data_IF_412654578245
#
_entry.id   IF_412654578245
#
_cell.length_a   1.000
_cell.length_b   1.000
_cell.length_c   1.000
_cell.angle_alpha   90.00
_cell.angle_beta   90.00
_cell.angle_gamma   90.00
#
_symmetry.space_group_name_H-M   'P 1'
#
loop_
_entity.id
_entity.type
_entity.pdbx_description
1 polymer ?
#
# COMPACT_ATOMS: atom_id res chain seq x y z
N UNK A 1 -11.82 20.20 36.10
CA UNK A 1 -11.09 18.93 34.97
C UNK A 1 -9.92 18.66 35.56
N UNK A 2 -9.42 17.36 35.82
CA UNK A 2 -8.35 16.98 36.49
C UNK A 2 -7.51 17.18 35.35
N UNK A 3 -6.30 18.06 35.04
CA UNK A 3 -5.14 17.70 33.85
C UNK A 3 -4.73 16.22 33.64
N UNK A 4 -5.03 16.14 32.10
CA UNK A 4 -4.39 15.13 31.44
C UNK A 4 -3.24 14.00 31.91
N UNK A 5 -3.27 13.02 32.08
CA UNK A 5 -2.03 12.18 32.57
C UNK A 5 -0.82 11.95 31.07
N UNK A 6 0.03 11.77 31.72
CA UNK A 6 1.51 11.36 30.32
C UNK A 6 0.55 10.61 29.06
N UNK A 7 0.42 9.41 29.55
CA UNK A 7 -0.32 8.52 28.62
C UNK A 7 -1.42 9.08 27.78
N UNK A 8 -2.10 9.44 28.64
CA UNK A 8 -3.60 9.96 27.87
C UNK A 8 -2.57 11.43 26.77
N UNK A 9 -1.85 12.06 26.86
CA UNK A 9 -1.10 13.25 26.33
C UNK A 9 -0.55 12.49 24.82
N UNK A 10 0.20 11.19 25.26
CA UNK A 10 1.14 10.84 24.04
C UNK A 10 -0.20 10.35 23.29
N UNK A 11 -1.06 10.01 23.81
CA UNK A 11 -2.20 8.57 23.15
C UNK A 11 -3.01 10.05 21.70
N UNK A 12 -3.16 11.08 22.80
CA UNK A 12 -4.04 12.44 21.68
C UNK A 12 -2.52 12.79 20.42
N UNK A 13 -1.62 13.21 20.92
CA UNK A 13 -0.03 13.22 19.76
C UNK A 13 -0.18 12.47 18.95
N UNK A 14 -0.30 10.54 19.56
CA UNK A 14 -0.32 10.09 18.44
C UNK A 14 -1.45 10.33 17.44
N UNK A 15 -2.69 10.21 17.90
CA UNK A 15 -3.71 9.94 16.83
C UNK A 15 -4.21 11.58 16.24
N UNK A 16 -3.84 12.73 16.58
CA UNK A 16 -3.26 13.61 15.51
C UNK A 16 -2.58 13.24 14.67
N UNK A 17 -1.06 12.93 14.73
CA UNK A 17 -0.10 12.40 13.94
C UNK A 17 -0.78 11.61 12.55
N UNK A 18 -1.52 10.73 13.61
CA UNK A 18 -2.25 9.51 12.64
C UNK A 18 -3.71 10.08 11.50
N UNK A 19 -4.19 11.49 12.07
CA UNK A 19 -4.97 11.74 11.48
C UNK A 19 -4.75 12.94 10.20
N UNK A 20 -3.21 13.50 10.46
CA UNK A 20 -2.55 14.63 9.42
C UNK A 20 -1.79 13.16 8.78
N UNK A 21 -1.41 12.16 8.61
CA UNK A 21 -1.13 10.77 7.54
C UNK A 21 -2.29 10.72 6.75
N UNK A 22 -2.94 10.39 7.38
CA UNK A 22 -4.65 10.16 6.67
C UNK A 22 -4.95 10.77 5.47
N UNK A 23 -4.80 12.07 6.22
CA UNK A 23 -5.63 13.11 5.24
C UNK A 23 -3.87 13.92 3.90
N UNK A 24 -3.21 13.73 4.70
CA UNK A 24 -1.52 13.69 3.66
C UNK A 24 -1.86 12.69 2.51
N UNK A 25 -2.37 11.59 2.53
CA UNK A 25 -1.96 10.31 1.82
C UNK A 25 -2.85 10.69 0.94
N UNK A 26 -3.99 11.04 1.15
CA UNK A 26 -4.92 11.33 0.01
C UNK A 26 -4.74 12.44 -0.75
N UNK A 27 -4.10 13.44 -0.04
CA UNK A 27 -3.88 14.66 -1.09
C UNK A 27 -2.77 13.94 -2.00
N UNK A 28 -1.71 13.68 -1.31
CA UNK A 28 -0.23 13.43 -1.99
C UNK A 28 -0.89 12.04 -3.34
N UNK A 29 -1.88 11.14 -2.87
CA UNK A 29 -2.14 10.08 -3.97
C UNK A 29 -3.18 10.86 -5.14
N UNK A 30 -3.64 11.71 -4.79
CA UNK A 30 -4.57 12.03 -5.95
C UNK A 30 -3.38 13.66 -6.78
N UNK A 31 -2.83 13.90 -6.22
CA UNK A 31 -1.96 15.72 -6.70
C UNK A 31 -0.66 15.31 -6.93
N UNK A 32 -0.22 14.38 -6.52
CA UNK A 32 1.40 14.04 -6.50
C UNK A 32 1.96 15.26 -5.94
N UNK A 33 3.20 14.73 -5.25
CA UNK A 33 3.72 15.70 -4.26
C UNK A 33 3.91 16.91 -4.38
N UNK A 34 4.18 17.62 -5.66
CA UNK A 34 4.50 18.74 -6.66
C UNK A 34 3.12 19.28 -6.71
N UNK A 35 2.27 18.39 -7.11
CA UNK A 35 1.05 19.53 -6.74
C UNK A 35 -0.08 19.81 -5.56
N UNK A 36 1.00 19.09 -4.21
CA UNK A 36 0.05 18.95 -2.92
C UNK A 36 0.94 20.49 -2.23
N UNK A 37 -0.05 21.18 -1.43
CA UNK A 37 0.48 22.36 -0.52
C UNK A 37 0.26 21.80 0.72
N UNK A 38 0.82 22.18 1.88
CA UNK A 38 0.52 21.98 2.80
C UNK A 38 -0.54 22.87 3.72
N UNK A 39 -1.15 23.60 3.02
CA UNK A 39 -2.38 24.22 3.06
C UNK A 39 -3.67 23.02 2.44
N UNK A 40 -3.34 22.66 1.91
CA UNK A 40 -4.34 21.82 1.38
C UNK A 40 -4.47 20.08 2.16
N UNK A 41 -3.22 20.09 2.76
CA UNK A 41 -3.48 18.51 4.08
C UNK A 41 -3.87 19.02 5.49
N UNK A 42 -3.98 20.27 5.56
CA UNK A 42 -4.17 20.85 6.79
C UNK A 42 -6.11 21.20 6.53
N UNK A 43 -6.17 21.57 5.62
CA UNK A 43 -7.61 21.27 5.18
C UNK A 43 -8.32 20.16 5.12
N UNK A 44 -8.00 19.19 4.59
CA UNK A 44 -7.97 17.86 4.56
C UNK A 44 -8.13 17.03 5.77
N UNK A 45 -7.22 17.44 6.60
CA UNK A 45 -7.09 16.92 8.01
C UNK A 45 -7.72 17.69 9.03
N UNK A 46 -8.51 18.73 8.69
CA UNK A 46 -9.74 19.61 9.46
C UNK A 46 -8.50 20.38 10.77
N UNK A 47 -7.34 20.61 10.63
CA UNK A 47 -6.26 20.79 11.84
C UNK A 47 -5.64 22.48 11.16
N UNK A 48 -5.17 23.33 11.75
CA UNK A 48 -4.74 24.64 11.85
C UNK A 48 -3.01 24.56 11.12
N UNK A 49 -2.70 25.50 10.12
CA UNK A 49 -1.45 25.13 9.57
C UNK A 49 -0.28 25.09 10.63
N UNK A 50 -0.55 26.01 11.88
CA UNK A 50 0.20 25.90 13.32
C UNK A 50 0.67 24.60 13.65
N UNK A 51 -0.07 23.88 14.05
CA UNK A 51 -0.71 22.34 14.05
C UNK A 51 0.35 21.19 12.95
N UNK A 52 -0.03 21.31 12.06
CA UNK A 52 0.48 20.90 10.97
C UNK A 52 1.88 21.17 10.79
N UNK A 53 2.52 22.09 11.39
CA UNK A 53 4.00 22.39 10.75
C UNK A 53 4.49 22.00 12.40
N UNK A 54 3.89 21.72 13.53
CA UNK A 54 4.76 20.92 14.69
C UNK A 54 4.88 19.85 14.64
N UNK A 55 4.03 18.72 14.12
CA UNK A 55 4.47 17.31 13.54
C UNK A 55 5.33 17.54 12.18
N UNK A 56 4.87 18.08 10.87
CA UNK A 56 5.96 18.00 10.27
C UNK A 56 6.46 18.98 9.85
N UNK A 57 7.68 19.33 9.92
CA UNK A 57 8.40 20.65 9.50
C UNK A 57 8.60 20.98 8.15
N UNK A 58 8.22 20.01 6.78
CA UNK A 58 8.23 20.37 5.56
C UNK A 58 7.55 19.30 4.95
N UNK A 59 7.02 19.56 3.52
CA UNK A 59 6.12 18.48 2.76
C UNK A 59 6.81 17.37 2.95
N UNK A 60 8.02 17.50 2.48
CA UNK A 60 9.10 16.59 2.35
C UNK A 60 9.50 15.64 3.20
N UNK A 61 9.40 15.73 4.29
CA UNK A 61 8.99 15.04 6.05
C UNK A 61 8.34 14.05 5.72
N UNK A 62 6.97 15.15 5.58
CA UNK A 62 5.91 14.12 6.09
C UNK A 62 5.68 13.45 4.73
N UNK A 63 5.80 13.95 3.30
CA UNK A 63 5.79 12.61 1.94
C UNK A 63 7.29 11.15 2.50
N UNK A 64 7.95 11.90 2.93
CA UNK A 64 9.21 10.40 3.68
C UNK A 64 8.57 9.45 4.81
N UNK A 65 7.93 10.42 5.44
CA UNK A 65 7.00 9.57 6.81
C UNK A 65 6.27 8.61 6.23
N UNK A 66 5.13 9.26 5.36
CA UNK A 66 4.09 8.73 4.37
C UNK A 66 4.72 7.24 3.48
N UNK A 67 6.04 7.48 3.13
CA UNK A 67 6.69 6.44 2.43
C UNK A 67 6.55 5.49 3.26
N UNK A 68 7.38 5.59 4.31
CA UNK A 68 7.86 4.72 4.98
C UNK A 68 6.65 3.81 5.96
N UNK A 69 5.48 4.35 6.39
CA UNK A 69 4.13 4.14 7.05
C UNK A 69 3.70 2.84 5.37
N UNK A 70 3.53 3.34 4.29
CA UNK A 70 2.72 2.36 3.32
C UNK A 70 3.65 1.44 3.19
N UNK A 71 5.27 1.60 3.49
CA UNK A 71 6.28 0.07 3.27
C UNK A 71 5.29 -0.56 4.39
N UNK A 72 5.29 -0.31 5.78
CA UNK A 72 4.95 -0.97 6.82
C UNK A 72 3.47 -1.31 6.53
N UNK A 73 2.50 -0.39 6.08
CA UNK A 73 1.13 -1.25 6.28
C UNK A 73 1.30 -2.51 4.76
N UNK A 74 1.59 -1.77 4.18
CA UNK A 74 1.76 -3.56 2.79
C UNK A 74 2.91 -4.74 3.77
N UNK A 75 3.65 -4.09 4.49
CA UNK A 75 4.52 -5.43 4.98
C UNK A 75 3.64 -6.29 5.76
N UNK A 76 2.63 -5.84 6.58
CA UNK A 76 2.33 -6.15 7.97
C UNK A 76 0.90 -6.97 6.80
N UNK A 77 -0.09 -6.16 6.03
CA UNK A 77 -1.34 -6.56 5.34
C UNK A 77 -0.47 -8.75 4.88
N UNK A 78 0.79 -8.23 4.26
CA UNK A 78 1.41 -9.36 4.10
C UNK A 78 1.37 -10.20 5.28
N UNK A 79 1.95 -10.00 5.97
CA UNK A 79 2.68 -10.80 7.55
C UNK A 79 0.75 -11.60 8.19
N UNK A 80 0.09 -10.86 8.04
CA UNK A 80 -1.20 -11.04 8.66
C UNK A 80 -2.32 -11.97 7.87
N UNK A 81 -1.83 -12.04 6.30
CA UNK A 81 -1.89 -13.66 5.77
C UNK A 81 -1.54 -14.64 5.99
N UNK A 82 -0.38 -14.80 6.71
CA UNK A 82 0.01 -15.93 6.89
C UNK A 82 -0.58 -16.36 8.28
N UNK A 83 -2.18 -16.16 9.12
CA UNK A 83 -2.04 -16.51 10.11
C UNK A 83 -3.62 -16.45 10.01
N UNK A 84 -4.23 -15.87 8.86
CA UNK A 84 -5.45 -16.15 8.02
C UNK A 84 -5.98 -17.90 7.70
N UNK A 85 -6.67 -18.60 7.89
CA UNK A 85 -6.83 -20.16 7.51
C UNK A 85 -7.50 -20.06 6.13
N UNK A 86 -6.77 -21.18 5.76
CA UNK A 86 -7.50 -21.37 4.25
C UNK A 86 -5.69 -22.05 3.54
N UNK A 87 -6.13 -22.56 2.58
CA UNK A 87 -4.99 -22.76 1.34
C UNK A 87 -4.28 -21.84 1.04
N UNK A 88 -2.83 -21.86 0.40
CA UNK A 88 -2.36 -21.11 -0.25
C UNK A 88 -3.31 -20.03 -1.00
N UNK A 89 -3.72 -20.64 -1.86
CA UNK A 89 -4.11 -19.94 -3.53
C UNK A 89 -5.33 -19.37 -2.41
N UNK A 90 -6.15 -19.65 -1.25
CA UNK A 90 -7.40 -18.98 -1.07
C UNK A 90 -6.74 -17.17 -0.35
N UNK A 91 -5.73 -17.83 0.74
CA UNK A 91 -4.50 -16.58 1.33
C UNK A 91 -4.79 -15.70 0.32
N UNK A 92 -3.69 -16.17 -1.19
CA UNK A 92 -3.20 -15.11 -1.85
C UNK A 92 -5.16 -14.70 -2.88
N UNK A 93 -5.86 -15.04 -2.94
CA UNK A 93 -7.24 -14.78 -3.27
C UNK A 93 -7.89 -13.56 -2.30
N UNK A 94 -7.58 -13.88 -1.16
CA UNK A 94 -7.97 -12.96 0.04
C UNK A 94 -7.15 -11.21 -0.39
N UNK A 95 -5.77 -11.27 0.22
CA UNK A 95 -4.80 -10.36 0.05
C UNK A 95 -4.96 -9.23 -1.37
N UNK A 96 -5.41 -10.44 -2.67
CA UNK A 96 -5.83 -9.77 -3.79
C UNK A 96 -7.09 -9.27 -3.73
N UNK A 97 -8.56 -9.79 -2.71
CA UNK A 97 -9.54 -9.17 -2.89
C UNK A 97 -9.14 -7.76 -1.87
N UNK A 98 -8.75 -7.82 -0.69
CA UNK A 98 -8.29 -6.45 -0.01
C UNK A 98 -7.66 -5.48 -0.80
N UNK A 99 -6.85 -5.83 -1.30
CA UNK A 99 -6.13 -4.80 -2.36
C UNK A 99 -7.31 -4.13 -3.51
N UNK A 100 -7.76 -4.95 -4.02
CA UNK A 100 -8.38 -4.46 -5.19
C UNK A 100 -9.56 -3.54 -4.88
N UNK A 101 -10.20 -3.93 -3.55
CA UNK A 101 -11.35 -3.22 -2.85
C UNK A 101 -11.08 -2.30 -2.11
N UNK A 102 -9.94 -1.96 -1.99
CA UNK A 102 -9.68 -0.61 -1.20
C UNK A 102 -9.83 0.50 -1.57
N UNK A 103 -10.72 1.22 -1.65
CA UNK A 103 -11.29 2.01 -2.40
C UNK A 103 -10.61 3.45 -2.97
N UNK A 104 -9.46 3.83 -2.21
CA UNK A 104 -8.20 4.92 -2.82
C UNK A 104 -7.26 4.23 -3.11
N UNK A 105 -6.57 3.26 -2.81
CA UNK A 105 -4.94 2.87 -3.34
C UNK A 105 -4.11 3.50 -2.74
N UNK A 106 -4.29 4.62 -1.43
CA UNK A 106 -3.59 5.89 -1.95
C UNK A 106 -1.91 5.40 -1.03
N UNK A 107 -1.82 4.09 -0.47
CA UNK A 107 -0.44 3.86 -0.01
C UNK A 107 0.14 3.17 -1.42
N UNK A 108 -0.32 2.25 -2.07
CA UNK A 108 0.03 1.84 -3.59
C UNK A 108 0.91 2.97 -4.30
N UNK A 109 -0.44 4.32 -4.42
CA UNK A 109 0.42 5.34 -5.40
C UNK A 109 1.07 6.37 -4.93
N UNK A 110 1.59 6.12 -3.60
CA UNK A 110 2.43 7.33 -2.98
C UNK A 110 3.78 6.24 -3.26
N UNK A 111 3.55 4.86 -2.82
CA UNK A 111 4.56 4.15 -3.20
C UNK A 111 5.38 4.19 -4.82
N UNK A 112 4.14 4.22 -5.95
CA UNK A 112 4.48 4.39 -7.30
C UNK A 112 4.74 5.67 -7.42
N UNK A 113 4.62 6.91 -7.15
CA UNK A 113 4.95 7.97 -6.86
C UNK A 113 6.38 8.26 -6.57
N UNK A 114 6.94 7.90 -5.26
CA UNK A 114 8.55 7.54 -4.85
C UNK A 114 8.87 6.91 -6.02
N UNK A 115 8.59 5.95 -6.53
CA UNK A 115 9.48 5.37 -7.88
C UNK A 115 9.71 5.43 -8.85
N UNK A 116 8.39 6.37 -9.52
CA UNK A 116 8.09 6.95 -10.94
C UNK A 116 8.66 8.55 -11.11
N UNK A 117 8.46 9.24 -9.92
CA UNK A 117 8.69 10.71 -10.03
C UNK A 117 9.78 11.48 -9.90
N UNK A 118 10.41 11.86 -11.01
CA UNK A 118 11.37 12.78 -10.51
C UNK A 118 11.32 13.64 -9.67
N UNK A 119 12.14 14.47 -8.90
CA UNK A 119 12.26 15.34 -7.63
C UNK A 119 11.56 15.27 -6.44
N UNK A 120 11.32 13.69 -6.20
CA UNK A 120 10.59 13.25 -4.79
C UNK A 120 12.39 13.39 -4.49
N UNK A 121 11.63 13.14 -2.26
CA UNK A 121 12.90 13.31 -2.03
C UNK A 121 13.69 11.93 -1.86
N UNK A 122 14.96 12.48 -2.33
CA UNK A 122 16.12 11.11 -2.31
C UNK A 122 16.18 9.93 -1.12
N UNK A 123 15.96 10.34 0.69
CA UNK A 123 15.67 9.48 1.26
C UNK A 123 13.85 8.29 0.82
N UNK A 124 13.14 8.94 0.29
CA UNK A 124 11.65 8.76 -0.19
C UNK A 124 12.04 7.39 -0.53
N UNK A 125 13.20 7.82 -1.86
CA UNK A 125 13.31 6.50 -3.19
C UNK A 125 13.98 5.82 -2.37
N UNK A 126 15.00 5.65 -1.32
CA UNK A 126 15.99 4.89 -0.45
C UNK A 126 15.01 3.84 0.35
N UNK A 127 14.21 4.35 0.83
CA UNK A 127 13.36 3.50 1.80
C UNK A 127 12.70 2.31 0.57
N UNK A 128 12.06 3.25 -0.75
CA UNK A 128 11.56 1.83 -1.34
C UNK A 128 12.56 0.83 -2.03
N UNK A 129 13.65 1.83 -2.14
CA UNK A 129 15.18 0.31 -2.86
C UNK A 129 15.76 -0.58 -1.57
N UNK A 130 15.38 0.39 -0.12
CA UNK A 130 15.85 -0.87 0.90
C UNK A 130 14.63 -1.75 1.33
N UNK A 131 13.27 -1.32 0.49
CA UNK A 131 12.59 -2.13 0.35
C UNK A 131 11.97 -2.90 -0.72
N UNK A 132 12.99 -3.34 -1.70
CA UNK A 132 13.32 -3.53 -2.75
C UNK A 132 12.26 -4.74 -3.41
N UNK A 133 11.63 -4.60 -4.73
CA UNK A 133 10.55 -5.47 -5.21
C UNK A 133 11.07 -6.90 -4.68
N UNK A 134 12.19 -6.93 -4.52
CA UNK A 134 12.92 -8.26 -4.10
C UNK A 134 11.90 -8.69 -2.38
N UNK A 135 11.90 -7.88 -1.39
CA UNK A 135 11.79 -8.21 -0.24
C UNK A 135 10.17 -8.54 -0.49
N UNK A 136 9.32 -8.10 -1.25
CA UNK A 136 7.61 -8.40 -1.28
C UNK A 136 7.74 -9.43 -1.98
N UNK A 137 8.42 -9.47 -3.23
CA UNK A 137 8.42 -10.99 -3.99
C UNK A 137 8.47 -12.36 -2.85
N UNK A 138 9.70 -12.01 -2.16
CA UNK A 138 10.25 -13.33 -1.44
C UNK A 138 9.62 -13.43 -0.30
N UNK A 139 8.72 -12.38 0.29
CA UNK A 139 7.76 -12.75 1.23
C UNK A 139 6.33 -12.97 0.66
N UNK A 140 6.22 -13.28 -0.57
CA UNK A 140 5.26 -14.08 -1.17
C UNK A 140 5.68 -15.51 -1.65
N UNK A 141 7.34 -15.59 -1.64
CA UNK A 141 7.52 -17.04 -2.42
C UNK A 141 6.97 -18.27 -1.51
N UNK A 142 7.14 -18.49 -0.35
CA UNK A 142 6.56 -19.32 0.71
C UNK A 142 4.90 -19.79 0.15
N UNK A 143 4.04 -18.82 0.11
CA UNK A 143 2.77 -19.09 -0.18
C UNK A 143 2.96 -19.73 -1.58
N UNK A 144 3.48 -18.94 -2.32
CA UNK A 144 3.77 -19.92 -3.67
C UNK A 144 4.19 -20.97 -4.20
N UNK A 145 5.41 -21.45 -3.58
CA UNK A 145 5.93 -22.34 -2.93
C UNK A 145 4.95 -23.68 -2.30
N UNK A 146 4.23 -23.32 -1.57
CA UNK A 146 3.24 -24.33 -0.69
C UNK A 146 2.08 -24.35 -2.10
N UNK A 147 1.67 -23.19 -2.58
CA UNK A 147 0.17 -23.62 -3.70
C UNK A 147 0.92 -24.57 -4.58
N UNK A 148 2.19 -24.23 -5.33
CA UNK A 148 2.94 -25.27 -6.38
C UNK A 148 2.66 -26.73 -5.91
N UNK A 149 3.34 -26.90 -4.44
CA UNK A 149 3.50 -28.00 -4.07
C UNK A 149 2.27 -29.18 -3.89
N UNK A 150 0.86 -28.00 -3.52
CA UNK A 150 -0.78 -28.39 -2.89
C UNK A 150 -1.23 -28.83 -4.55
N UNK A 151 -0.79 -28.44 -5.45
CA UNK A 151 -0.93 -28.60 -6.72
C UNK A 151 -2.41 -27.15 -7.23
N UNK A 152 -2.15 -26.51 -6.21
CA UNK A 152 -3.33 -25.39 -6.64
C UNK A 152 -2.53 -24.10 -7.44
N UNK A 153 -1.24 -23.90 -7.56
CA UNK A 153 -0.82 -22.92 -8.39
C UNK A 153 0.14 -23.71 -9.25
N UNK A 154 0.02 -23.39 -10.69
CA UNK A 154 0.87 -24.10 -12.07
C UNK A 154 2.30 -24.48 -11.87
N UNK A 155 2.71 -25.79 -11.94
CA UNK A 155 4.21 -25.96 -12.50
C UNK A 155 4.49 -24.81 -13.00
N UNK A 156 6.48 -24.89 -12.94
CA UNK A 156 6.84 -23.54 -13.43
C UNK A 156 7.82 -22.68 -12.66
N UNK A 157 8.49 -22.00 -13.22
CA UNK A 157 9.40 -20.88 -12.07
C UNK A 157 8.47 -19.93 -11.08
N UNK A 158 7.99 -19.74 -9.93
CA UNK A 158 8.07 -19.60 -9.23
C UNK A 158 7.93 -17.84 -8.93
N UNK A 159 9.09 -17.16 -9.83
CA UNK A 159 9.54 -15.91 -9.83
C UNK A 159 8.86 -15.30 -11.03
N UNK A 160 8.74 -15.98 -12.32
CA UNK A 160 8.16 -15.61 -12.96
C UNK A 160 6.71 -15.71 -12.88
N UNK A 161 6.16 -16.51 -12.24
CA UNK A 161 4.64 -16.95 -11.87
C UNK A 161 4.07 -15.18 -10.94
N UNK A 162 5.10 -14.89 -9.69
CA UNK A 162 4.86 -13.95 -8.96
C UNK A 162 5.14 -12.45 -9.86
N UNK A 163 5.58 -12.42 -10.57
CA UNK A 163 5.95 -11.38 -11.32
C UNK A 163 4.90 -11.26 -12.55
N UNK A 164 4.51 -12.34 -12.73
CA UNK A 164 3.46 -11.89 -13.88
C UNK A 164 2.38 -11.33 -13.26
N UNK A 165 2.05 -11.99 -11.93
CA UNK A 165 0.96 -11.66 -10.84
C UNK A 165 1.21 -10.11 -10.42
N UNK A 166 2.54 -9.70 -10.00
CA UNK A 166 2.54 -8.48 -9.70
C UNK A 166 2.27 -7.22 -10.57
N UNK A 167 2.90 -7.59 -11.91
CA UNK A 167 2.50 -6.50 -13.27
C UNK A 167 1.23 -6.94 -13.33
N UNK A 168 0.44 -7.42 -13.49
CA UNK A 168 -0.95 -7.65 -13.47
C UNK A 168 -1.66 -6.50 -12.24
N UNK A 169 -1.40 -7.07 -11.43
CA UNK A 169 -2.00 -6.33 -10.15
C UNK A 169 -1.72 -4.96 -10.02
N UNK A 170 -0.36 -4.55 -10.13
CA UNK A 170 0.38 -3.34 -10.28
C UNK A 170 -0.94 -2.71 -11.47
N UNK A 171 -0.56 -3.06 -12.71
CA UNK A 171 -1.65 -2.71 -13.41
C UNK A 171 -3.25 -2.35 -13.36
N UNK A 172 -3.74 -3.23 -12.73
CA UNK A 172 -4.97 -3.33 -12.24
C UNK A 172 -5.10 -1.78 -11.11
N UNK A 173 -4.29 -1.71 -10.10
CA UNK A 173 -4.25 -0.79 -9.39
C UNK A 173 -4.06 0.68 -10.14
N UNK A 174 -3.07 0.85 -10.57
CA UNK A 174 -2.51 2.23 -11.55
C UNK A 174 -3.83 2.27 -12.58
N UNK A 175 -4.82 1.60 -13.50
CA UNK A 175 -5.78 1.71 -13.77
C UNK A 175 -7.27 2.20 -12.95
N UNK A 176 -7.12 1.84 -11.91
CA UNK A 176 -8.31 2.37 -10.85
C UNK A 176 -7.88 3.57 -10.34
N UNK A 177 -6.95 4.12 -10.17
CA UNK A 177 -6.17 5.58 -9.35
C UNK A 177 -6.67 6.56 -10.72
N UNK A 178 -6.72 6.13 -11.53
CA UNK A 178 -6.99 7.42 -13.28
C UNK A 178 -8.85 7.49 -12.86
N UNK A 179 -8.96 8.62 -12.49
CA UNK A 179 -10.15 9.00 -12.26
C UNK A 179 -11.46 8.63 -13.28
N UNK A 180 -11.52 7.46 -13.66
CA UNK A 180 -12.36 7.29 -14.52
C UNK A 180 -13.95 5.98 -13.99
N UNK A 181 -14.77 6.70 -13.60
CA UNK A 181 -16.03 6.38 -12.64
C UNK A 181 -16.12 5.03 -13.32
N UNK A 182 -16.00 4.77 -14.25
CA UNK A 182 -16.63 3.58 -14.91
C UNK A 182 -15.40 2.44 -14.97
N UNK A 183 -14.74 2.42 -14.54
CA UNK A 183 -13.35 1.28 -14.55
C UNK A 183 -13.64 0.64 -13.34
N UNK A 184 -14.07 -0.63 -13.50
CA UNK A 184 -14.25 -1.53 -11.93
C UNK A 184 -13.14 -2.91 -12.24
N UNK A 185 -12.36 -2.73 -11.42
CA UNK A 185 -11.30 -3.95 -11.48
C UNK A 185 -11.65 -5.46 -11.26
N UNK A 186 -10.88 -6.45 -12.29
CA UNK A 186 -11.43 -7.58 -11.97
C UNK A 186 -11.73 -8.35 -10.76
N UNK A 187 -12.63 -9.34 -10.78
CA UNK A 187 -12.59 -10.04 -9.62
C UNK A 187 -11.15 -10.73 -8.80
N UNK A 188 -10.67 -10.81 -8.01
CA UNK A 188 -9.20 -11.45 -7.31
C UNK A 188 -9.40 -13.04 -8.43
N UNK A 189 -10.27 -13.94 -8.28
CA UNK A 189 -10.37 -15.09 -9.28
C UNK A 189 -9.97 -14.83 -10.39
N UNK A 190 -10.84 -13.97 -10.88
CA UNK A 190 -10.88 -14.00 -12.44
C UNK A 190 -9.02 -13.90 -12.87
N UNK A 191 -8.47 -12.88 -12.02
CA UNK A 191 -6.75 -12.86 -12.57
C UNK A 191 -6.19 -13.60 -11.74
N UNK A 192 -6.48 -14.38 -10.58
CA UNK A 192 -5.50 -15.71 -10.14
C UNK A 192 -5.57 -16.81 -11.24
N UNK A 193 -6.41 -17.10 -12.46
CA UNK A 193 -7.04 -17.90 -13.27
C UNK A 193 -5.42 -18.00 -13.75
N UNK A 194 -4.12 -16.89 -14.33
CA UNK A 194 -3.39 -16.64 -14.77
C UNK A 194 -2.27 -17.49 -13.93
N UNK A 195 -2.65 -18.00 -12.32
CA UNK A 195 -1.63 -18.65 -11.82
C UNK A 195 -1.85 -20.06 -11.78
N UNK A 196 -3.19 -20.63 -11.82
CA UNK A 196 -3.46 -21.98 -11.89
C UNK A 196 -3.71 -22.20 -12.99
N UNK A 197 -3.38 -23.71 -12.99
CA UNK A 197 -3.77 -24.73 -13.93
C UNK A 197 -5.15 -24.48 -14.77
N UNK A 198 -5.53 -24.31 -15.99
CA UNK A 198 -6.73 -24.63 -16.22
C UNK A 198 -7.14 -25.58 -16.37
N UNK A 199 -7.82 -25.75 -14.80
CA UNK A 199 -8.97 -27.08 -14.46
C UNK A 199 -10.13 -26.43 -14.49
N UNK A 200 -10.62 -25.90 -15.03
CA UNK A 200 -12.07 -25.66 -15.40
C UNK A 200 -12.53 -26.85 -15.27
N UNK A 201 -13.10 -28.01 -14.72
CA UNK A 201 -14.68 -28.75 -14.59
C UNK A 201 -15.45 -28.01 -15.44
#
# INVERSE_FOLDING_TARGET
MAPLNEEQLHQIRDERKEQIMRAAIKVFSKRGIFGTKMSMIAGEAGVSHGLLYHYFKSKDELFITLVQWSMDEARHALSDIYDVPGTPLEKITLLTSMILQEDDNSHFMLIQQARTSDGVPEEAKRIIESYSIHAFVDQLMPLFEAGQQAGEIAAGDLRELAACYLSVLSGLMTLKSQEDPSYTPPRAELLLRMLTNGQGK
#
